data_IF_777896961160
#
_entry.id   IF_777896961160
#
_cell.length_a   1.000
_cell.length_b   1.000
_cell.length_c   1.000
_cell.angle_alpha   90.00
_cell.angle_beta   90.00
_cell.angle_gamma   90.00
#
_symmetry.space_group_name_H-M   'P 1'
#
loop_
_entity.id
_entity.type
_entity.pdbx_description
1 polymer ?
#
# COMPACT_ATOMS: atom_id res chain seq x y z
N UNK A 1 8.04 -0.52 22.86
CA UNK A 1 7.29 -2.15 23.97
C UNK A 1 5.82 -1.46 24.17
N UNK A 2 4.88 -0.89 24.61
CA UNK A 2 3.41 -0.70 25.03
C UNK A 2 3.28 -0.97 23.72
N UNK A 3 2.97 -0.43 22.54
CA UNK A 3 2.79 0.00 21.65
C UNK A 3 3.07 -1.38 20.27
N UNK A 4 3.93 -2.08 20.70
CA UNK A 4 3.70 -3.42 20.24
C UNK A 4 2.91 -4.56 20.68
N UNK A 5 3.31 -4.24 22.06
CA UNK A 5 1.61 -5.29 22.73
C UNK A 5 0.45 -4.68 21.97
N UNK A 6 0.26 -3.75 22.36
CA UNK A 6 -1.02 -3.39 21.90
C UNK A 6 -1.83 -4.27 20.31
N UNK A 7 -0.54 -3.78 20.06
CA UNK A 7 -0.80 -4.27 18.41
C UNK A 7 -1.01 -6.16 18.62
N UNK A 8 -0.21 -6.68 19.39
CA UNK A 8 -0.51 -8.25 18.91
C UNK A 8 -1.36 -8.84 20.25
N UNK A 9 -2.33 -8.27 20.71
CA UNK A 9 -3.20 -8.48 22.20
C UNK A 9 -4.40 -8.53 21.74
N UNK A 10 -4.91 -9.84 22.07
CA UNK A 10 -6.23 -10.04 21.52
C UNK A 10 -7.43 -9.63 22.25
N UNK A 11 -8.48 -9.70 21.61
CA UNK A 11 -9.71 -8.79 22.09
C UNK A 11 -9.59 -8.76 24.30
N UNK A 12 -10.05 -10.08 24.70
CA UNK A 12 -10.25 -10.32 25.73
C UNK A 12 -8.77 -9.74 26.35
N UNK A 13 -7.62 -9.59 26.03
CA UNK A 13 -6.36 -8.77 26.84
C UNK A 13 -6.50 -7.31 26.37
N UNK A 14 -6.85 -7.24 25.20
CA UNK A 14 -6.99 -5.72 25.27
C UNK A 14 -8.12 -5.10 26.31
N UNK A 15 -9.38 -5.87 26.91
CA UNK A 15 -10.43 -5.59 27.39
C UNK A 15 -9.77 -5.52 29.18
N UNK A 16 -8.61 -6.44 29.27
CA UNK A 16 -8.19 -6.00 30.99
C UNK A 16 -7.06 -5.00 30.96
N UNK A 17 -6.78 -4.92 29.66
CA UNK A 17 -5.63 -3.92 30.00
C UNK A 17 -6.59 -2.16 29.99
N UNK A 18 -7.51 -2.08 29.20
CA UNK A 18 -8.52 -0.91 29.40
C UNK A 18 -9.02 -1.20 30.65
N UNK A 19 -9.62 -2.34 31.43
CA UNK A 19 -9.88 -2.12 32.84
C UNK A 19 -8.92 -1.93 33.76
N UNK A 20 -7.32 -2.05 33.36
CA UNK A 20 -6.27 -1.36 34.77
C UNK A 20 -6.22 -0.37 34.49
N UNK A 21 -6.83 0.49 33.42
CA UNK A 21 -6.41 1.88 32.99
C UNK A 21 -7.84 2.65 32.76
N UNK A 22 -8.83 1.94 33.77
CA UNK A 22 -10.31 2.77 33.79
C UNK A 22 -10.49 3.35 32.56
N UNK A 23 -10.65 2.51 31.22
CA UNK A 23 -10.81 2.68 30.08
C UNK A 23 -11.83 1.93 29.63
N UNK A 24 -12.84 2.95 28.94
CA UNK A 24 -14.35 1.94 28.21
C UNK A 24 -13.80 0.76 27.31
N UNK A 25 -14.55 -0.75 27.65
CA UNK A 25 -14.40 -1.41 27.48
C UNK A 25 -14.97 -1.71 26.19
N UNK A 26 -16.05 -1.13 25.29
CA UNK A 26 -16.93 -1.13 24.38
C UNK A 26 -16.06 -0.99 22.83
N UNK A 27 -16.67 -2.06 22.52
CA UNK A 27 -16.33 -1.73 20.41
C UNK A 27 -15.96 -3.04 20.27
N UNK A 28 -15.17 -3.38 18.93
CA UNK A 28 -14.15 -4.52 18.23
C UNK A 28 -12.77 -4.42 19.03
N UNK A 29 -12.42 -5.10 18.28
CA UNK A 29 -10.94 -5.54 19.01
C UNK A 29 -9.89 -4.11 18.41
N UNK A 30 -10.27 -4.09 17.01
CA UNK A 30 -9.47 -2.55 16.65
C UNK A 30 -10.40 -1.09 17.24
N UNK A 31 -11.04 -0.75 17.38
CA UNK A 31 -11.38 0.37 17.95
C UNK A 31 -10.98 0.25 19.59
N UNK A 32 -11.55 -0.71 20.07
CA UNK A 32 -10.55 -0.93 21.53
C UNK A 32 -9.32 -0.62 21.63
N UNK A 33 -8.64 -0.80 20.06
CA UNK A 33 -6.94 -1.02 20.29
C UNK A 33 -7.06 0.53 19.99
N UNK A 34 -7.23 1.27 19.19
CA UNK A 34 -6.98 2.40 18.41
C UNK A 34 -7.66 3.34 19.82
N UNK A 35 -8.47 3.51 20.61
CA UNK A 35 -8.81 3.92 22.13
C UNK A 35 -7.56 3.80 23.00
N UNK A 36 -6.74 2.40 23.33
CA UNK A 36 -5.66 2.10 24.00
C UNK A 36 -4.34 3.02 23.43
N UNK A 37 -4.07 3.20 22.07
CA UNK A 37 -3.19 3.87 21.65
C UNK A 37 -2.79 5.40 21.62
N UNK A 38 -4.21 5.72 21.44
CA UNK A 38 -4.74 7.31 22.09
C UNK A 38 -4.71 7.52 23.36
N UNK A 39 -4.48 7.08 24.31
CA UNK A 39 -4.44 6.67 25.72
C UNK A 39 -3.35 6.82 26.24
N UNK A 40 -2.52 5.93 26.10
CA UNK A 40 -1.42 5.38 26.22
C UNK A 40 -0.61 5.26 25.77
N UNK A 41 -0.22 5.44 24.39
CA UNK A 41 0.65 6.01 23.53
C UNK A 41 0.45 7.50 23.02
N UNK A 42 -0.27 7.89 22.56
CA UNK A 42 -0.06 9.05 21.96
C UNK A 42 -1.03 10.04 23.11
N UNK A 43 -0.86 10.09 24.39
CA UNK A 43 -1.33 10.84 25.29
C UNK A 43 -1.60 11.88 25.52
N UNK A 44 -0.15 12.93 24.37
CA UNK A 44 0.17 14.05 24.50
C UNK A 44 -0.76 14.38 22.81
N UNK A 45 -1.51 13.60 22.04
CA UNK A 45 -2.21 14.66 21.05
C UNK A 45 -3.79 15.06 21.57
N UNK A 46 -3.99 15.88 21.01
CA UNK A 46 -5.30 16.27 20.90
C UNK A 46 -6.17 15.25 19.93
N UNK A 47 -6.80 14.61 20.06
CA UNK A 47 -7.15 13.25 18.93
C UNK A 47 -8.64 13.41 19.36
N UNK A 48 -9.34 14.69 19.64
CA UNK A 48 -10.61 15.31 19.35
C UNK A 48 -11.09 15.43 17.76
N UNK A 49 -12.27 15.47 17.40
CA UNK A 49 -12.81 16.28 16.39
C UNK A 49 -11.75 17.42 16.01
N UNK A 50 -11.94 18.38 17.13
CA UNK A 50 -11.37 19.74 16.85
C UNK A 50 -9.54 19.75 16.41
N UNK A 51 -9.47 19.06 17.33
CA UNK A 51 -7.60 18.58 17.57
C UNK A 51 -7.45 17.76 15.96
N UNK A 52 -7.91 17.11 15.71
CA UNK A 52 -7.65 16.49 14.28
C UNK A 52 -8.23 17.58 12.82
N UNK A 53 -9.25 18.78 13.60
CA UNK A 53 -9.15 19.63 12.23
C UNK A 53 -7.64 20.45 12.04
N UNK A 54 -7.32 20.60 13.40
CA UNK A 54 -5.54 21.72 13.53
C UNK A 54 -4.16 20.80 13.14
N UNK A 55 -4.83 19.29 13.43
CA UNK A 55 -3.00 18.63 12.68
C UNK A 55 -2.65 19.32 11.68
N UNK A 56 -1.15 19.19 11.49
CA UNK A 56 -0.24 19.47 10.12
C UNK A 56 -0.27 17.93 9.55
N UNK A 57 0.11 18.11 8.14
CA UNK A 57 -0.38 17.10 7.37
C UNK A 57 0.64 15.84 7.94
N UNK A 58 1.99 16.66 8.20
CA UNK A 58 3.40 15.63 8.54
C UNK A 58 3.04 14.96 9.87
N UNK A 59 2.13 15.61 10.85
CA UNK A 59 1.28 14.77 12.01
C UNK A 59 0.76 14.10 11.82
N UNK A 60 -0.07 13.85 10.89
CA UNK A 60 -1.39 13.25 10.71
C UNK A 60 -0.39 12.02 9.84
N UNK A 61 0.34 11.75 9.35
CA UNK A 61 1.20 11.02 8.83
C UNK A 61 1.95 10.11 9.89
N UNK A 62 2.27 11.24 10.84
CA UNK A 62 3.20 10.09 12.06
C UNK A 62 2.18 9.23 12.31
N UNK A 63 1.06 9.77 13.09
CA UNK A 63 -0.28 9.59 13.88
C UNK A 63 -0.93 8.05 13.21
N UNK A 64 -0.80 8.48 11.72
CA UNK A 64 -1.55 7.15 10.95
C UNK A 64 -0.69 6.39 11.38
N UNK A 65 0.70 6.04 11.24
CA UNK A 65 1.81 5.43 11.29
C UNK A 65 1.42 4.58 12.70
N UNK A 66 1.62 5.71 13.12
CA UNK A 66 1.81 4.96 15.00
C UNK A 66 0.62 3.72 15.35
N UNK A 67 -0.77 4.22 14.93
CA UNK A 67 -2.40 3.40 14.39
C UNK A 67 -1.53 2.19 13.66
N UNK A 68 -0.82 2.48 13.08
CA UNK A 68 -0.47 1.55 11.88
C UNK A 68 -1.32 1.18 10.62
N UNK A 69 -2.06 2.88 10.10
CA UNK A 69 -3.17 2.82 9.40
C UNK A 69 -2.24 3.16 7.84
N UNK A 70 -2.96 3.21 7.12
CA UNK A 70 -2.22 3.78 6.06
C UNK A 70 -1.97 5.24 5.52
N UNK A 71 -0.82 5.97 6.10
CA UNK A 71 -0.17 7.17 6.33
C UNK A 71 -0.70 8.04 4.58
N UNK A 72 -0.75 7.54 3.55
CA UNK A 72 -0.63 8.40 2.47
C UNK A 72 -2.13 9.10 1.96
N UNK A 73 -2.49 9.80 1.37
CA UNK A 73 -3.33 10.69 0.93
C UNK A 73 -3.78 12.28 1.09
N UNK A 74 -4.36 12.93 0.32
CA UNK A 74 -4.87 14.33 1.05
C UNK A 74 -5.02 14.74 2.12
N UNK A 75 -4.43 15.54 2.89
CA UNK A 75 -5.22 16.25 4.47
C UNK A 75 -5.70 15.90 4.85
N UNK A 76 -7.20 15.99 3.93
CA UNK A 76 -8.69 15.98 4.34
C UNK A 76 -8.94 14.13 4.03
N UNK A 77 -8.12 13.84 3.24
CA UNK A 77 -8.48 11.93 3.62
C UNK A 77 -8.06 11.33 4.48
N UNK A 78 -6.57 11.90 5.24
CA UNK A 78 -6.10 11.47 6.37
C UNK A 78 -6.89 11.93 7.86
N UNK A 79 -7.36 13.17 7.46
CA UNK A 79 -8.21 13.43 9.09
C UNK A 79 -9.82 12.34 8.88
N UNK A 80 -10.33 12.48 7.76
CA UNK A 80 -11.38 11.72 7.41
C UNK A 80 -10.84 10.12 8.28
N UNK A 81 -9.74 9.47 8.04
CA UNK A 81 -9.51 8.17 8.17
C UNK A 81 -9.00 8.09 9.45
N UNK A 82 -8.40 9.26 9.73
CA UNK A 82 -8.07 8.69 11.88
C UNK A 82 -9.22 9.25 12.71
N UNK A 83 -10.42 10.16 12.42
CA UNK A 83 -12.20 10.34 12.37
C UNK A 83 -12.37 8.88 13.06
N UNK A 84 -12.61 8.12 11.63
CA UNK A 84 -12.98 6.73 11.36
C UNK A 84 -12.26 5.98 12.08
N UNK A 85 -11.41 6.13 12.33
CA UNK A 85 -10.48 4.93 13.01
C UNK A 85 -10.86 5.31 14.63
N UNK A 86 -11.01 6.39 15.02
CA UNK A 86 -10.68 6.15 16.33
C UNK A 86 -12.54 6.00 16.94
N UNK A 87 -13.32 6.36 16.16
CA UNK A 87 -14.71 6.33 16.91
C UNK A 87 -15.55 5.52 16.11
N UNK A 88 -15.38 4.92 15.42
CA UNK A 88 -15.73 3.67 14.50
C UNK A 88 -15.74 2.51 14.12
N UNK A 89 -16.39 1.52 13.93
CA UNK A 89 -15.60 0.43 14.01
C UNK A 89 -16.06 -0.10 12.62
N UNK A 90 -15.00 -0.44 11.58
CA UNK A 90 -14.72 -0.52 10.35
C UNK A 90 -16.38 -1.91 9.63
N UNK A 91 -16.31 -2.96 10.61
CA UNK A 91 -17.54 -3.58 10.70
C UNK A 91 -18.93 -3.34 10.83
N UNK A 92 -19.13 -2.29 11.40
CA UNK A 92 -19.78 -1.65 11.99
C UNK A 92 -20.52 -0.28 10.53
N UNK A 93 -20.07 0.25 10.51
CA UNK A 93 -20.06 1.77 9.78
C UNK A 93 -20.12 1.46 8.47
N UNK A 94 -20.68 0.30 7.62
CA UNK A 94 -21.02 0.40 6.17
C UNK A 94 -21.80 1.23 5.42
N UNK A 95 -21.81 1.26 4.35
CA UNK A 95 -22.72 2.35 3.20
C UNK A 95 -24.10 1.56 3.60
N UNK A 96 -24.86 -0.04 4.03
CA UNK A 96 -25.99 -0.24 4.39
C UNK A 96 -26.50 -0.06 5.31
N UNK A 97 -25.41 0.28 6.87
CA UNK A 97 -25.93 0.74 7.85
C UNK A 97 -25.92 2.31 7.67
N UNK A 98 -25.54 2.89 6.88
CA UNK A 98 -26.73 4.93 6.84
C UNK A 98 -27.76 4.61 6.29
N UNK A 99 -28.22 3.59 6.36
CA UNK A 99 -30.07 3.41 5.82
C UNK A 99 -30.61 3.47 7.48
N UNK A 100 -30.14 3.24 8.50
CA UNK A 100 -30.79 2.93 9.75
C UNK A 100 -30.60 3.98 10.51
N UNK A 101 -29.33 4.91 10.72
CA UNK A 101 -28.99 5.77 11.20
C UNK A 101 -30.21 7.20 10.77
N UNK A 102 -30.28 8.11 12.05
CA UNK A 102 -30.89 9.23 12.24
C UNK A 102 -30.21 10.38 11.11
N UNK A 103 -31.17 11.05 11.09
CA UNK A 103 -30.61 12.25 10.16
C UNK A 103 -29.77 13.23 11.04
N UNK A 104 -30.10 13.38 12.38
CA UNK A 104 -29.14 13.59 13.36
C UNK A 104 -27.75 13.13 13.69
N UNK A 105 -27.48 11.74 13.65
CA UNK A 105 -26.43 10.77 13.51
C UNK A 105 -25.57 11.44 12.24
N UNK A 106 -26.55 11.22 11.02
CA UNK A 106 -25.87 11.59 9.62
C UNK A 106 -24.86 12.57 9.39
N UNK A 107 -26.06 14.40 9.95
CA UNK A 107 -25.29 15.47 10.41
C UNK A 107 -24.21 15.83 11.27
N UNK A 108 -24.00 15.13 12.58
CA UNK A 108 -22.66 15.22 13.05
C UNK A 108 -21.98 14.21 12.34
N UNK A 109 -21.89 13.09 11.98
CA UNK A 109 -20.87 12.26 10.93
C UNK A 109 -20.35 13.03 9.88
N UNK A 110 -21.14 13.88 9.47
CA UNK A 110 -21.00 15.08 8.12
C UNK A 110 -20.02 15.84 8.62
N UNK A 111 -20.37 16.43 9.66
CA UNK A 111 -19.59 17.47 10.23
C UNK A 111 -18.06 16.80 10.78
N UNK A 112 -18.04 15.65 11.51
CA UNK A 112 -16.95 15.41 11.46
C UNK A 112 -15.97 14.72 10.56
N UNK A 113 -16.77 14.65 9.31
CA UNK A 113 -15.90 14.14 8.46
C UNK A 113 -15.53 15.86 7.20
N UNK A 114 -15.65 16.61 7.78
CA UNK A 114 -15.83 17.52 6.84
C UNK A 114 -16.60 18.20 5.97
N UNK A 115 -17.48 17.44 5.71
CA UNK A 115 -18.63 17.10 4.86
C UNK A 115 -19.77 18.40 4.81
N UNK A 116 -19.79 18.77 3.58
CA UNK A 116 -21.15 19.54 3.78
C UNK A 116 -22.58 18.99 4.15
N UNK A 117 -22.76 19.55 5.14
CA UNK A 117 -23.90 19.44 6.18
C UNK A 117 -25.55 19.79 5.64
N UNK A 118 -25.69 20.29 4.64
CA UNK A 118 -26.64 20.64 4.20
C UNK A 118 -27.24 19.64 3.14
N UNK A 119 -28.68 19.70 3.18
CA UNK A 119 -29.40 18.47 2.24
C UNK A 119 -30.75 17.81 3.10
N UNK A 120 -31.35 16.98 2.17
CA UNK A 120 -31.61 15.83 3.06
C UNK A 120 -31.45 14.56 3.42
N UNK A 121 -31.41 13.89 4.14
CA UNK A 121 -31.25 12.46 4.38
C UNK A 121 -30.26 11.42 3.39
N UNK A 122 -31.14 11.40 2.62
CA UNK A 122 -31.00 10.63 1.26
C UNK A 122 -29.11 11.16 0.87
N UNK A 123 -29.16 12.62 0.69
CA UNK A 123 -28.03 13.59 -0.01
C UNK A 123 -26.94 13.12 1.24
N UNK A 124 -27.42 13.44 2.50
CA UNK A 124 -26.05 13.03 3.42
C UNK A 124 -25.79 11.72 3.29
N UNK A 125 -26.62 10.73 3.35
CA UNK A 125 -25.87 9.13 3.28
C UNK A 125 -24.97 8.87 2.06
N UNK A 126 -25.53 9.66 0.51
CA UNK A 126 -24.65 9.45 -0.36
C UNK A 126 -23.60 9.84 -0.57
N UNK A 127 -23.28 11.00 0.38
CA UNK A 127 -21.64 11.83 0.34
C UNK A 127 -20.91 11.08 1.40
N UNK A 128 -21.50 10.69 2.38
CA UNK A 128 -21.11 9.74 3.79
C UNK A 128 -20.19 8.43 2.92
N UNK A 129 -21.23 7.51 2.24
CA UNK A 129 -21.32 6.38 1.75
C UNK A 129 -19.89 6.68 0.38
N UNK A 130 -19.84 7.83 -0.01
CA UNK A 130 -18.30 7.82 -0.90
C UNK A 130 -17.20 7.86 -0.70
N UNK A 131 -17.61 8.82 1.15
CA UNK A 131 -16.17 9.00 1.93
C UNK A 131 -15.72 7.27 2.79
N UNK A 132 -16.98 6.48 3.37
CA UNK A 132 -16.75 5.47 3.46
C UNK A 132 -16.16 4.21 2.55
N UNK A 133 -16.61 4.65 1.04
CA UNK A 133 -16.12 3.75 -0.35
C UNK A 133 -14.80 4.08 -0.34
N UNK A 134 -14.39 5.61 -0.26
CA UNK A 134 -13.27 5.82 -0.35
C UNK A 134 -11.84 5.65 0.87
N UNK A 135 -12.17 5.45 1.59
CA UNK A 135 -11.74 4.81 2.67
C UNK A 135 -11.90 3.53 3.20
N UNK A 136 -12.46 2.74 2.30
CA UNK A 136 -12.30 1.34 2.52
C UNK A 136 -10.87 0.53 2.27
N UNK A 137 -11.13 -0.19 3.29
CA UNK A 137 -9.68 -1.07 3.94
C UNK A 137 -8.47 -0.06 4.50
N UNK A 138 -9.07 1.54 4.27
CA UNK A 138 -7.54 2.35 4.77
C UNK A 138 -7.51 2.58 6.37
N UNK A 139 -8.79 2.41 7.24
CA UNK A 139 -8.81 2.43 8.47
C UNK A 139 -9.52 1.16 8.89
N UNK A 140 -9.17 0.92 10.49
CA UNK A 140 -9.35 0.06 11.26
C UNK A 140 -8.15 -1.23 10.98
N UNK A 141 -8.80 -1.95 10.51
CA UNK A 141 -7.15 -3.33 10.60
C UNK A 141 -6.12 -2.79 10.08
N UNK A 142 -5.48 -2.78 11.09
CA UNK A 142 -3.74 -2.97 11.10
C UNK A 142 -2.91 -3.74 10.34
N UNK A 143 -2.03 -2.65 9.70
CA UNK A 143 -1.17 -3.60 8.42
C UNK A 143 -0.38 -4.98 9.80
N UNK A 144 -0.61 -6.24 8.89
CA UNK A 144 -0.09 -7.41 9.02
C UNK A 144 1.21 -7.01 9.43
N UNK A 145 2.68 -6.56 9.03
CA UNK A 145 3.67 -6.44 9.01
C UNK A 145 3.68 -6.06 11.00
N UNK A 146 3.16 -5.39 11.02
CA UNK A 146 3.32 -4.62 12.68
C UNK A 146 2.61 -5.97 13.64
N UNK A 147 1.93 -6.86 13.29
CA UNK A 147 1.53 -8.08 14.08
C UNK A 147 2.84 -8.92 13.74
N UNK A 148 3.92 -9.17 13.20
CA UNK A 148 4.84 -10.37 13.38
C UNK A 148 5.63 -9.97 14.04
N UNK A 149 6.75 -10.58 14.24
CA UNK A 149 7.92 -10.52 14.97
C UNK A 149 8.80 -9.80 14.65
N UNK A 150 9.59 -9.38 14.57
CA UNK A 150 10.27 -8.01 13.86
C UNK A 150 10.23 -7.45 13.16
N UNK A 151 8.48 -6.81 13.19
CA UNK A 151 7.77 -5.71 12.04
C UNK A 151 8.52 -4.77 12.74
N UNK A 152 8.79 -3.69 11.95
CA UNK A 152 9.36 -2.09 12.81
C UNK A 152 8.57 -1.89 13.57
N UNK A 153 8.46 -1.29 14.56
CA UNK A 153 7.69 -0.48 15.42
C UNK A 153 7.45 0.92 14.86
N UNK A 154 6.44 1.34 14.86
CA UNK A 154 5.93 2.25 14.38
C UNK A 154 6.44 3.93 14.98
N UNK A 155 7.22 4.56 14.71
CA UNK A 155 7.85 5.75 15.39
C UNK A 155 6.39 6.58 16.50
N UNK A 156 7.05 6.81 17.72
CA UNK A 156 5.82 7.55 18.06
C UNK A 156 6.02 9.12 18.03
N UNK A 157 4.96 9.57 17.25
CA UNK A 157 5.13 11.50 17.33
C UNK A 157 5.10 12.02 18.58
N UNK A 158 5.81 12.92 18.77
CA UNK A 158 5.80 13.73 20.22
C UNK A 158 5.05 15.67 19.38
N UNK A 159 4.34 16.03 20.12
CA UNK A 159 3.82 17.36 19.68
C UNK A 159 5.33 18.24 19.74
N UNK A 160 5.28 18.98 19.32
CA UNK A 160 6.19 20.28 18.90
C UNK A 160 6.30 21.17 20.11
N UNK A 161 5.55 21.15 20.31
CA UNK A 161 4.76 22.03 21.48
C UNK A 161 4.89 21.91 23.52
N UNK A 162 5.04 20.49 23.24
CA UNK A 162 5.15 19.80 24.29
C UNK A 162 6.00 20.58 25.85
N UNK A 163 5.38 20.97 26.60
CA UNK A 163 6.02 21.58 27.76
C UNK A 163 6.70 20.58 28.66
N UNK A 164 7.99 20.68 28.85
CA UNK A 164 8.94 19.54 29.62
C UNK A 164 8.35 19.05 30.61
N UNK A 165 7.89 17.55 30.33
CA UNK A 165 7.83 16.86 32.16
C UNK A 165 9.19 15.62 31.81
N UNK A 166 9.60 15.37 33.20
CA UNK A 166 10.82 14.71 33.47
C UNK A 166 10.51 13.70 32.55
N UNK A 167 11.33 13.65 31.10
CA UNK A 167 11.50 12.13 30.88
C UNK A 167 12.89 11.61 31.55
N UNK A 168 12.79 10.12 32.32
CA UNK A 168 13.65 9.07 32.63
C UNK A 168 14.41 9.05 31.58
N UNK A 169 15.74 9.61 30.81
CA UNK A 169 16.76 9.48 30.17
C UNK A 169 17.31 8.20 29.89
N UNK A 170 16.99 7.48 28.66
CA UNK A 170 18.16 6.08 28.37
C UNK A 170 18.29 6.53 26.77
N UNK A 171 19.07 6.96 26.71
CA UNK A 171 20.12 7.35 25.35
C UNK A 171 20.39 6.13 25.19
N UNK A 172 20.04 5.66 24.19
CA UNK A 172 19.59 4.14 22.87
C UNK A 172 19.99 5.16 21.56
N UNK A 173 21.64 5.10 21.10
CA UNK A 173 22.21 5.28 20.33
C UNK A 173 21.26 5.25 19.20
N UNK A 174 21.46 6.10 17.89
CA UNK A 174 20.77 6.25 16.78
C UNK A 174 21.55 5.44 15.50
N UNK A 175 20.63 5.05 14.90
CA UNK A 175 20.94 5.06 13.22
C UNK A 175 20.20 6.07 12.67
N UNK A 176 20.86 6.83 11.62
CA UNK A 176 20.13 7.84 10.68
C UNK A 176 19.11 8.07 9.98
N UNK A 177 17.45 8.37 10.91
CA UNK A 177 16.26 8.23 10.50
C UNK A 177 16.46 9.68 9.46
N UNK A 178 16.83 10.50 9.96
CA UNK A 178 17.70 11.96 9.29
C UNK A 178 17.43 11.86 7.91
N UNK A 179 17.87 11.12 6.95
CA UNK A 179 18.04 10.78 5.64
C UNK A 179 17.05 10.63 4.62
N UNK A 180 16.06 9.88 5.06
CA UNK A 180 14.34 9.79 4.46
C UNK A 180 13.83 10.70 4.23
N UNK A 181 13.51 11.97 5.27
CA UNK A 181 12.69 12.63 5.36
C UNK A 181 13.15 13.77 4.85
N UNK A 182 14.34 14.13 4.07
CA UNK A 182 14.68 14.91 3.50
C UNK A 182 14.65 14.56 2.06
N UNK A 183 14.82 13.74 1.61
CA UNK A 183 14.41 12.94 0.11
C UNK A 183 12.83 13.36 -0.23
N UNK A 184 11.69 13.38 0.68
CA UNK A 184 10.57 12.78 0.38
C UNK A 184 10.45 14.36 0.13
N UNK A 185 10.81 15.33 0.76
CA UNK A 185 10.11 16.77 1.02
C UNK A 185 11.00 17.30 -0.22
N UNK A 186 12.13 17.26 -0.75
CA UNK A 186 12.48 17.65 -1.78
C UNK A 186 12.09 17.00 -3.08
N UNK A 187 11.73 15.97 -2.81
CA UNK A 187 10.65 15.23 -4.19
C UNK A 187 9.42 16.11 -4.78
N UNK A 188 8.38 16.53 -3.24
CA UNK A 188 7.71 17.32 -3.26
C UNK A 188 7.59 18.34 -3.43
N UNK A 189 8.69 19.51 -3.03
CA UNK A 189 8.86 20.78 -3.44
C UNK A 189 8.94 20.75 -4.89
N UNK A 190 9.91 19.56 -5.16
CA UNK A 190 10.13 19.72 -7.34
C UNK A 190 9.34 19.43 -7.76
N UNK A 191 8.16 18.33 -7.14
CA UNK A 191 7.24 18.18 -8.26
C UNK A 191 5.99 19.15 -8.05
N UNK A 192 5.69 19.90 -7.15
CA UNK A 192 4.92 21.06 -7.00
C UNK A 192 5.46 22.06 -7.57
N UNK A 193 7.05 22.20 -7.70
CA UNK A 193 7.12 23.28 -9.15
C UNK A 193 7.19 23.08 -10.48
N UNK A 194 6.90 21.57 -10.68
CA UNK A 194 6.90 21.30 -12.19
C UNK A 194 5.82 20.92 -12.31
N UNK A 195 4.66 21.05 -12.35
CA UNK A 195 3.34 20.83 -12.52
C UNK A 195 2.97 20.04 -13.85
N UNK A 196 3.75 20.48 -14.81
CA UNK A 196 3.77 20.27 -16.13
C UNK A 196 4.32 18.97 -16.74
N UNK A 197 5.21 17.84 -15.51
CA UNK A 197 6.36 17.56 -15.81
C UNK A 197 7.70 18.54 -15.63
N UNK A 198 8.80 17.72 -15.61
CA UNK A 198 10.30 18.00 -15.67
C UNK A 198 11.63 17.29 -16.17
N UNK A 199 12.37 17.73 -17.06
CA UNK A 199 13.42 17.22 -17.84
C UNK A 199 14.22 16.59 -17.05
N UNK A 200 14.87 15.15 -17.51
CA UNK A 200 16.23 14.79 -16.92
C UNK A 200 17.26 15.87 -16.70
N UNK A 201 17.51 17.08 -16.93
CA UNK A 201 18.27 18.32 -16.27
C UNK A 201 17.54 18.98 -15.17
N UNK A 202 16.54 18.92 -15.30
CA UNK A 202 15.77 18.99 -13.66
C UNK A 202 16.01 18.70 -12.55
N UNK A 203 15.98 17.17 -13.15
CA UNK A 203 16.07 15.99 -11.86
C UNK A 203 17.15 16.21 -11.85
N UNK A 204 18.52 16.50 -12.76
CA UNK A 204 20.07 16.21 -12.25
C UNK A 204 20.20 17.65 -11.52
N UNK A 205 19.46 18.83 -11.54
CA UNK A 205 19.85 19.68 -11.29
C UNK A 205 19.16 19.67 -9.49
N UNK A 206 18.03 19.12 -9.10
CA UNK A 206 17.61 18.79 -8.31
C UNK A 206 18.53 17.96 -6.92
N UNK A 207 19.14 17.24 -7.66
CA UNK A 207 19.90 15.99 -7.37
C UNK A 207 21.14 16.77 -6.50
N UNK A 208 22.33 17.79 -7.62
CA UNK A 208 23.49 18.47 -7.38
C UNK A 208 22.40 19.32 -6.08
N UNK A 209 21.63 20.02 -6.09
CA UNK A 209 20.98 20.97 -4.78
C UNK A 209 20.67 20.09 -3.66
N UNK A 210 20.32 18.82 -3.78
CA UNK A 210 20.60 17.86 -2.51
C UNK A 210 22.10 17.76 -1.85
N UNK A 211 22.60 17.19 -2.91
CA UNK A 211 24.18 16.99 -2.78
C UNK A 211 24.46 18.09 -1.89
N UNK A 212 24.23 19.61 -2.50
CA UNK A 212 24.95 20.83 -2.28
C UNK A 212 24.26 21.35 -0.44
N UNK A 213 23.17 20.61 -0.21
CA UNK A 213 22.55 20.66 0.88
C UNK A 213 22.99 19.86 1.99
N UNK A 214 23.90 19.11 1.72
CA UNK A 214 24.74 17.68 2.46
C UNK A 214 23.61 16.86 2.66
N UNK A 215 22.96 16.36 2.15
CA UNK A 215 22.10 15.00 1.65
C UNK A 215 23.70 13.95 0.85
N UNK A 216 23.83 12.94 0.82
CA UNK A 216 24.61 12.17 -0.14
C UNK A 216 23.86 11.45 -0.84
N UNK A 217 23.20 11.94 -1.56
CA UNK A 217 22.28 11.35 -2.52
C UNK A 217 23.04 10.47 -3.70
N UNK A 218 24.70 10.39 -3.60
CA UNK A 218 25.17 9.05 -4.15
C UNK A 218 25.04 7.98 -3.33
N UNK A 219 24.52 7.67 -2.41
CA UNK A 219 24.07 6.62 -1.50
C UNK A 219 23.12 5.71 -2.41
N UNK A 220 23.75 4.73 -2.46
CA UNK A 220 22.89 3.64 -3.36
C UNK A 220 21.24 3.50 -2.48
N UNK A 221 21.48 3.39 -1.56
CA UNK A 221 19.99 2.89 -0.72
C UNK A 221 19.18 4.80 -0.97
N UNK A 222 19.47 5.93 -0.91
CA UNK A 222 19.16 7.33 -1.03
C UNK A 222 18.77 7.62 -2.01
N UNK A 223 19.70 7.14 -3.10
CA UNK A 223 19.58 7.15 -4.90
C UNK A 223 18.10 6.42 -5.19
N UNK A 224 18.17 4.75 -5.02
CA UNK A 224 16.81 4.44 -5.10
C UNK A 224 15.74 4.69 -4.59
N UNK A 225 15.84 5.34 -3.67
CA UNK A 225 14.60 6.01 -2.96
C UNK A 225 14.17 7.56 -3.17
N UNK A 226 15.05 8.23 -3.99
CA UNK A 226 14.74 9.27 -4.44
C UNK A 226 14.10 9.16 -6.02
N UNK A 227 14.62 7.74 -6.47
CA UNK A 227 14.38 7.17 -7.83
C UNK A 227 12.92 6.66 -8.15
N UNK A 228 12.62 6.03 -6.69
CA UNK A 228 11.42 5.60 -6.85
C UNK A 228 10.28 6.70 -6.40
N UNK A 229 10.79 7.72 -5.41
CA UNK A 229 9.46 8.33 -4.97
C UNK A 229 9.39 9.76 -6.59
N UNK A 230 10.39 9.48 -7.49
CA UNK A 230 10.03 10.50 -8.66
C UNK A 230 9.28 9.93 -9.47
N UNK A 231 9.71 8.42 -9.94
CA UNK A 231 8.63 7.57 -10.91
C UNK A 231 7.12 7.59 -10.24
N UNK A 232 6.88 7.35 -9.06
CA UNK A 232 5.98 7.35 -8.18
C UNK A 232 4.71 8.63 -8.18
N UNK A 233 5.23 9.93 -9.01
CA UNK A 233 4.86 10.94 -8.61
C UNK A 233 4.94 11.86 -10.27
N UNK A 234 5.64 11.31 -11.10
CA UNK A 234 5.86 12.07 -12.78
C UNK A 234 4.30 11.84 -13.20
N UNK A 235 3.98 13.45 -14.00
CA UNK A 235 2.60 12.76 -14.80
C UNK A 235 2.60 12.10 -15.71
N UNK A 236 1.65 11.18 -15.77
CA UNK A 236 1.48 10.33 -16.76
C UNK A 236 1.29 10.74 -17.87
N UNK A 237 2.48 10.76 -18.99
CA UNK A 237 2.30 11.63 -20.05
C UNK A 237 1.51 11.19 -21.26
N UNK A 238 0.18 11.61 -21.50
CA UNK A 238 -0.45 11.72 -22.48
C UNK A 238 -0.03 11.96 -23.64
N UNK A 239 1.57 12.49 -24.01
CA UNK A 239 2.07 12.63 -25.15
C UNK A 239 2.76 11.44 -25.40
N UNK A 240 2.48 11.00 -26.92
CA UNK A 240 3.12 9.59 -27.01
C UNK A 240 4.77 9.18 -26.50
N UNK A 241 4.76 8.25 -26.34
CA UNK A 241 5.76 7.04 -26.20
C UNK A 241 6.46 7.44 -27.75
N UNK A 242 7.61 8.55 -27.01
CA UNK A 242 8.94 9.10 -27.81
C UNK A 242 9.57 7.97 -27.14
N UNK A 243 9.86 6.62 -27.23
CA UNK A 243 10.95 5.98 -26.91
C UNK A 243 12.14 6.19 -27.53
N UNK A 244 13.05 7.27 -27.06
CA UNK A 244 14.66 7.21 -27.14
C UNK A 244 14.74 5.45 -27.19
N UNK A 245 15.09 5.02 -28.48
CA UNK A 245 16.07 3.88 -28.40
C UNK A 245 17.02 3.83 -27.55
N UNK A 246 16.82 2.75 -26.57
CA UNK A 246 18.07 2.00 -26.08
C UNK A 246 18.30 1.18 -27.29
N UNK A 247 19.27 1.00 -27.45
CA UNK A 247 19.18 -0.34 -28.65
C UNK A 247 18.62 -1.70 -28.04
N UNK A 248 17.60 -1.94 -28.90
CA UNK A 248 16.58 -3.27 -28.90
C UNK A 248 17.13 -4.15 -27.77
N UNK A 249 16.77 -4.50 -27.06
CA UNK A 249 16.69 -5.54 -25.98
C UNK A 249 15.51 -6.37 -26.60
N UNK A 250 15.73 -7.58 -27.23
CA UNK A 250 14.71 -8.12 -27.91
C UNK A 250 13.00 -8.03 -27.46
N UNK A 251 12.21 -7.48 -27.01
CA UNK A 251 10.99 -7.93 -26.52
C UNK A 251 10.57 -9.57 -26.78
N UNK A 252 10.39 -10.34 -25.49
CA UNK A 252 10.10 -11.82 -25.75
C UNK A 252 8.46 -11.76 -26.17
N UNK A 253 8.63 -12.22 -27.65
CA UNK A 253 7.60 -12.18 -28.50
C UNK A 253 6.54 -13.17 -28.27
N UNK A 254 5.72 -12.14 -28.03
CA UNK A 254 4.29 -13.44 -27.18
C UNK A 254 4.23 -14.12 -28.73
N UNK A 255 3.78 -15.59 -28.12
CA UNK A 255 3.07 -16.58 -29.12
C UNK A 255 2.47 -15.82 -29.77
N UNK A 256 2.28 -15.83 -31.26
CA UNK A 256 1.58 -15.82 -32.29
C UNK A 256 1.31 -16.94 -32.89
N UNK A 257 0.13 -17.53 -32.35
CA UNK A 257 -0.52 -18.90 -33.32
C UNK A 257 -0.74 -18.56 -35.10
N UNK A 258 -1.13 -17.36 -35.31
CA UNK A 258 -1.58 -17.32 -36.81
C UNK A 258 -2.86 -17.51 -36.55
N UNK A 259 -3.22 -17.66 -37.96
CA UNK A 259 -4.69 -18.12 -37.99
C UNK A 259 -5.35 -19.36 -37.67
N UNK A 260 -5.51 -19.52 -36.01
CA UNK A 260 -6.06 -20.60 -35.89
C UNK A 260 -7.71 -20.74 -35.97
N UNK A 261 -8.43 -22.07 -35.93
CA UNK A 261 -9.72 -22.37 -36.16
C UNK A 261 -10.10 -21.98 -34.60
N UNK A 262 -11.33 -21.77 -34.53
CA UNK A 262 -11.98 -21.18 -33.09
C UNK A 262 -11.90 -22.12 -31.94
N UNK A 263 -11.51 -23.77 -32.44
CA UNK A 263 -11.35 -24.65 -31.49
C UNK A 263 -9.98 -24.66 -30.54
N UNK A 264 -8.98 -24.16 -31.25
CA UNK A 264 -7.50 -24.12 -31.33
C UNK A 264 -7.26 -22.68 -30.43
N UNK A 265 -8.11 -22.17 -31.14
CA UNK A 265 -7.36 -20.35 -30.16
C UNK A 265 -7.99 -20.59 -28.67
N UNK A 266 -9.62 -21.54 -28.61
CA UNK A 266 -9.59 -22.15 -26.98
C UNK A 266 -8.95 -22.13 -26.11
N UNK A 267 -8.23 -23.63 -27.16
CA UNK A 267 -6.94 -24.54 -26.05
C UNK A 267 -5.92 -23.30 -25.72
N UNK A 268 -5.48 -22.42 -26.39
CA UNK A 268 -4.59 -21.32 -26.08
C UNK A 268 -4.96 -21.11 -25.05
N UNK A 269 -5.97 -20.22 -25.31
CA UNK A 269 -6.44 -19.69 -24.07
C UNK A 269 -6.69 -20.39 -22.70
N UNK A 270 -6.92 -21.64 -22.70
CA UNK A 270 -7.17 -22.37 -21.61
C UNK A 270 -5.20 -22.33 -20.77
N UNK A 271 -4.56 -22.75 -22.22
CA UNK A 271 -3.08 -22.36 -21.76
C UNK A 271 -2.51 -21.45 -20.92
N UNK A 272 -3.22 -20.42 -21.48
CA UNK A 272 -2.76 -19.02 -20.48
C UNK A 272 -3.27 -18.97 -19.56
N UNK A 273 -4.89 -19.77 -19.34
CA UNK A 273 -5.47 -19.48 -18.01
C UNK A 273 -4.79 -20.33 -16.97
N UNK A 274 -3.79 -21.24 -17.28
CA UNK A 274 -3.13 -22.00 -16.75
C UNK A 274 -1.48 -21.82 -16.70
N UNK A 275 -1.05 -20.74 -17.22
CA UNK A 275 0.20 -20.13 -17.41
C UNK A 275 1.46 -20.69 -16.82
N UNK A 276 0.72 -20.29 -14.67
CA UNK A 276 1.47 -20.76 -13.91
C UNK A 276 2.14 -22.13 -13.64
N UNK A 277 1.11 -23.10 -14.40
CA UNK A 277 1.29 -24.26 -13.38
C UNK A 277 2.00 -25.21 -14.94
N UNK A 278 1.82 -24.29 -16.69
CA UNK A 278 3.02 -24.66 -17.56
C UNK A 278 4.25 -24.14 -17.36
N UNK A 279 4.47 -22.73 -16.53
CA UNK A 279 5.57 -22.18 -16.24
C UNK A 279 6.22 -23.51 -14.99
N UNK A 280 5.49 -23.90 -14.09
CA UNK A 280 5.81 -25.15 -12.82
C UNK A 280 6.82 -26.14 -13.35
N UNK A 281 5.87 -26.97 -14.86
CA UNK A 281 6.42 -27.68 -15.52
C UNK A 281 7.50 -27.62 -16.07
N UNK A 282 7.40 -26.54 -16.99
CA UNK A 282 8.71 -26.10 -17.39
C UNK A 282 10.05 -25.62 -16.92
N UNK A 283 10.12 -24.82 -15.23
CA UNK A 283 11.35 -25.21 -14.69
C UNK A 283 11.77 -26.19 -13.89
N UNK A 284 10.61 -26.95 -13.97
CA UNK A 284 11.28 -28.43 -13.04
C UNK A 284 11.95 -29.62 -14.24
N UNK A 285 11.40 -29.60 -15.53
CA UNK A 285 11.48 -29.97 -16.88
C UNK A 285 13.58 -29.42 -17.00
N UNK A 286 13.31 -27.82 -16.73
CA UNK A 286 14.87 -27.63 -17.09
C UNK A 286 16.13 -27.91 -16.20
N UNK A 287 15.16 -28.21 -14.80
CA UNK A 287 16.09 -28.94 -13.41
C UNK A 287 16.57 -30.06 -13.59
N UNK A 288 16.22 -31.32 -14.97
CA UNK A 288 16.38 -32.42 -15.12
C UNK A 288 16.79 -32.59 -16.44
N UNK A 289 16.37 -32.18 -17.64
CA UNK A 289 16.84 -32.63 -19.07
C UNK A 289 17.07 -30.96 -19.00
N UNK A 290 17.01 -31.08 -20.61
CA UNK A 290 17.96 -30.34 -21.48
C UNK A 290 17.13 -29.05 -22.75
N UNK A 291 16.51 -28.24 -23.01
CA UNK A 291 15.87 -28.27 -24.19
C UNK A 291 16.47 -28.12 -25.59
N UNK A 292 17.97 -28.76 -25.80
CA UNK A 292 18.09 -29.31 -26.73
C UNK A 292 17.87 -30.52 -27.78
N UNK A 293 17.57 -31.09 -26.65
CA UNK A 293 17.34 -33.01 -26.80
C UNK A 293 15.51 -33.29 -27.17
N UNK A 294 15.35 -33.35 -28.43
CA UNK A 294 14.29 -33.39 -28.72
C UNK A 294 13.54 -34.73 -27.98
N UNK A 295 14.66 -35.77 -27.79
CA UNK A 295 14.21 -36.76 -27.36
C UNK A 295 13.07 -36.60 -25.75
N UNK A 296 13.85 -35.93 -25.10
CA UNK A 296 13.55 -35.44 -23.73
C UNK A 296 11.96 -34.53 -23.96
N UNK A 297 12.41 -33.31 -24.66
CA UNK A 297 11.42 -32.36 -24.78
C UNK A 297 9.86 -33.18 -25.04
N UNK A 298 10.12 -34.14 -26.32
CA UNK A 298 8.99 -34.95 -26.55
C UNK A 298 8.33 -36.07 -25.45
N UNK A 299 9.46 -36.24 -24.12
CA UNK A 299 9.09 -37.69 -23.24
C UNK A 299 8.07 -36.42 -22.43
N UNK A 300 8.79 -35.19 -22.14
CA UNK A 300 8.15 -33.78 -21.29
C UNK A 300 6.91 -33.62 -21.98
N UNK A 301 6.11 -33.16 -23.06
CA UNK A 301 4.80 -33.07 -23.85
C UNK A 301 4.05 -34.43 -23.31
N UNK A 302 4.73 -35.48 -23.65
CA UNK A 302 3.94 -36.50 -22.96
C UNK A 302 3.51 -36.54 -22.04
N UNK A 303 4.49 -36.13 -20.81
CA UNK A 303 4.04 -36.14 -19.37
C UNK A 303 2.87 -35.04 -19.25
N UNK A 304 2.54 -34.11 -19.65
CA UNK A 304 2.08 -33.04 -19.56
C UNK A 304 0.29 -33.53 -20.40
N UNK A 305 0.44 -34.49 -20.57
CA UNK A 305 -0.76 -35.49 -20.74
C UNK A 305 -1.53 -35.93 -19.37
N UNK A 306 -0.69 -36.04 -18.89
CA UNK A 306 -1.30 -36.53 -17.26
C UNK A 306 -1.78 -35.61 -16.70
N UNK A 307 -0.98 -34.60 -16.41
CA UNK A 307 -1.92 -33.22 -16.30
C UNK A 307 -2.93 -32.53 -16.70
N UNK A 308 -3.31 -33.45 -17.71
CA UNK A 308 -4.97 -32.59 -17.98
C UNK A 308 -4.99 -31.47 -19.19
N UNK A 309 -3.75 -31.71 -19.89
CA UNK A 309 -3.18 -30.94 -21.30
C UNK A 309 -3.66 -31.44 -22.22
N UNK A 310 -3.53 -31.27 -23.23
CA UNK A 310 -4.37 -31.61 -24.32
C UNK A 310 -3.18 -31.32 -25.47
N UNK A 311 -2.34 -32.29 -25.05
CA UNK A 311 -0.83 -32.50 -26.26
C UNK A 311 -0.72 -33.66 -27.22
N UNK A 312 -2.34 -33.50 -27.35
CA UNK A 312 -2.41 -34.82 -29.17
C UNK A 312 -2.43 -33.56 -29.89
N UNK A 313 -2.66 -32.13 -29.26
CA UNK A 313 -3.25 -31.14 -30.51
C UNK A 313 -1.70 -30.37 -30.71
N UNK A 314 -1.63 -30.33 -31.58
CA UNK A 314 0.35 -29.87 -32.60
C UNK A 314 0.28 -28.29 -31.93
N UNK A 315 -0.56 -27.39 -32.27
CA UNK A 315 -0.96 -26.17 -31.32
C UNK A 315 -0.54 -26.02 -30.29
N UNK A 316 -0.89 -26.97 -29.60
CA UNK A 316 -1.09 -26.84 -27.73
C UNK A 316 0.60 -27.29 -27.57
N UNK A 317 1.02 -28.49 -28.44
CA UNK A 317 2.83 -28.70 -28.26
C UNK A 317 3.06 -27.34 -28.69
N UNK A 318 3.46 -26.37 -29.49
CA UNK A 318 4.05 -25.43 -29.77
C UNK A 318 3.59 -24.11 -29.01
N UNK A 319 2.82 -24.13 -28.73
CA UNK A 319 2.46 -22.83 -27.76
C UNK A 319 3.44 -23.51 -26.56
N UNK A 320 3.53 -24.53 -25.68
CA UNK A 320 4.17 -25.30 -24.76
C UNK A 320 5.44 -25.04 -25.05
N UNK A 321 6.22 -25.52 -26.17
CA UNK A 321 7.47 -25.55 -26.73
C UNK A 321 8.17 -24.05 -26.92
N UNK A 322 7.28 -23.20 -27.41
CA UNK A 322 7.58 -21.73 -27.33
C UNK A 322 7.64 -21.37 -25.79
N UNK A 323 6.76 -21.54 -24.81
CA UNK A 323 6.78 -21.15 -23.88
C UNK A 323 8.52 -21.92 -22.88
N UNK A 324 8.49 -23.03 -23.06
CA UNK A 324 9.70 -24.26 -23.05
C UNK A 324 11.24 -23.19 -23.27
N UNK A 325 11.18 -22.80 -24.24
CA UNK A 325 12.07 -21.70 -24.64
C UNK A 325 12.11 -20.33 -24.53
N UNK A 326 11.14 -19.56 -23.65
CA UNK A 326 11.13 -18.60 -23.05
C UNK A 326 11.59 -18.64 -21.20
N UNK A 327 11.52 -19.77 -20.90
CA UNK A 327 11.47 -20.15 -19.61
C UNK A 327 13.03 -20.60 -19.23
N UNK A 328 14.11 -20.90 -20.31
CA UNK A 328 15.14 -21.65 -20.34
C UNK A 328 16.72 -20.28 -20.68
#
# INVERSE_FOLDING_TARGET
MMLEELFRAKLDDLRSIAAAYDLPRAGGVDLLRARLISELVLDAWDLSDDGIAQLKNNELGEILGAFGIKKTGSIRARRQRLHLHLNHDAKSLSVDSLNERTKEDLHSLAKSLELPVSGNKQTLQARIAGVLEMQRGAWGPIKRSLRRDGGGSPNIPVPEDAPMHPQVTRVSLEPPTLVSDGVDQAVEAFTEAHPEGWTAEDEAGMREALQASGLEVTRGDVAAELDAALRSRAPLSEEGLDLVMEPDAPVPESYDPGELPLDALADVQDLERREAEIEAACRHFLSIGQVDDTADVEAFLDSLSGEGFDTAREHVRDAIRHRLLRVD
#
